data_IF_982423712575
#
_entry.id   IF_982423712575
#
_cell.length_a   1.000
_cell.length_b   1.000
_cell.length_c   1.000
_cell.angle_alpha   90.00
_cell.angle_beta   90.00
_cell.angle_gamma   90.00
#
_symmetry.space_group_name_H-M   'P 1'
#
loop_
_entity.id
_entity.type
_entity.pdbx_description
1 polymer ?
#
# COMPACT_ATOMS: atom_id res chain seq x y z
N UNK A 1 1.07 12.48 -3.00
CA UNK A 1 0.40 13.98 -3.48
C UNK A 1 1.02 15.02 -2.76
N UNK A 2 2.16 15.62 -3.00
CA UNK A 2 2.46 16.46 -2.14
C UNK A 2 2.50 18.00 -1.65
N UNK A 3 1.31 18.27 -2.98
CA UNK A 3 0.94 19.67 -2.93
C UNK A 3 -0.62 19.61 -3.67
N UNK A 4 -1.23 20.37 -2.80
CA UNK A 4 -2.41 20.76 -3.91
C UNK A 4 -3.85 20.05 -3.83
N UNK A 5 -4.93 20.71 -4.18
CA UNK A 5 -6.31 20.07 -4.33
C UNK A 5 -6.67 19.13 -5.07
N UNK A 6 -6.25 17.86 -4.38
CA UNK A 6 -6.77 16.38 -5.23
C UNK A 6 -8.01 16.55 -4.92
N UNK A 7 -8.56 15.41 -5.77
CA UNK A 7 -10.29 15.76 -6.54
C UNK A 7 -10.29 14.27 -7.11
N UNK A 8 -11.39 13.29 -6.71
CA UNK A 8 -11.91 12.20 -7.68
C UNK A 8 -12.84 12.85 -9.05
N UNK A 9 -12.40 12.32 -10.02
CA UNK A 9 -12.73 13.03 -10.92
C UNK A 9 -14.14 11.73 -11.78
N UNK A 10 -15.02 11.65 -11.66
CA UNK A 10 -15.68 10.76 -12.49
C UNK A 10 -15.63 11.03 -14.38
N UNK A 11 -15.18 9.85 -15.01
CA UNK A 11 -14.81 10.08 -16.31
C UNK A 11 -16.08 9.12 -17.01
N UNK A 12 -16.73 10.14 -18.02
CA UNK A 12 -17.65 8.77 -19.30
C UNK A 12 -16.65 7.94 -19.34
N UNK A 13 -17.10 6.60 -19.77
CA UNK A 13 -16.68 5.81 -19.99
C UNK A 13 -16.58 6.07 -21.48
N UNK A 14 -17.63 6.18 -22.17
CA UNK A 14 -17.62 6.36 -23.70
C UNK A 14 -16.65 7.15 -24.28
N UNK A 15 -16.83 8.68 -23.98
CA UNK A 15 -16.67 9.73 -24.46
C UNK A 15 -15.73 10.51 -23.71
N UNK A 16 -14.71 9.89 -22.74
CA UNK A 16 -13.59 9.98 -21.72
C UNK A 16 -13.57 11.37 -20.78
N UNK A 17 -15.22 12.36 -21.09
CA UNK A 17 -15.62 13.69 -20.26
C UNK A 17 -15.21 13.27 -19.15
N UNK A 18 -14.87 14.75 -18.46
CA UNK A 18 -14.79 14.57 -16.70
C UNK A 18 -16.34 14.89 -16.60
N UNK A 19 -17.05 14.21 -15.35
CA UNK A 19 -18.09 14.53 -14.77
C UNK A 19 -17.29 15.12 -13.62
N UNK A 20 -18.86 15.28 -12.07
CA UNK A 20 -18.36 15.86 -11.01
C UNK A 20 -17.62 15.57 -9.84
N UNK A 21 -16.38 16.57 -9.98
CA UNK A 21 -14.96 16.60 -8.91
C UNK A 21 -15.63 16.85 -7.90
N UNK A 22 -14.96 15.60 -7.12
CA UNK A 22 -15.38 14.92 -5.58
C UNK A 22 -14.08 15.42 -4.51
N UNK A 23 -13.84 16.33 -3.98
CA UNK A 23 -12.75 16.57 -3.22
C UNK A 23 -13.01 15.58 -2.10
N UNK A 24 -11.41 14.80 -1.91
CA UNK A 24 -10.73 14.15 -1.16
C UNK A 24 -9.89 14.39 -0.46
N UNK A 25 -9.63 13.71 0.70
CA UNK A 25 -7.82 13.87 1.12
C UNK A 25 -6.90 13.03 0.91
N UNK A 26 -5.76 13.93 0.58
CA UNK A 26 -4.55 13.19 0.32
C UNK A 26 -4.70 11.74 -0.53
N UNK A 27 -5.48 11.53 -1.67
CA UNK A 27 -5.73 10.74 -2.28
C UNK A 27 -4.29 10.11 -3.24
N UNK A 28 -3.60 8.52 -2.61
CA UNK A 28 -2.83 8.26 -3.54
C UNK A 28 -3.25 6.90 -4.39
N UNK A 29 -4.51 5.89 -3.87
CA UNK A 29 -4.88 5.02 -4.85
C UNK A 29 -6.18 5.39 -4.19
N UNK A 30 -6.79 4.23 -5.11
CA UNK A 30 -8.57 4.15 -4.83
C UNK A 30 -8.60 2.59 -5.34
N UNK A 31 -9.70 1.61 -4.56
CA UNK A 31 -9.73 0.31 -4.74
C UNK A 31 -11.19 0.39 -4.35
N UNK A 32 -12.11 -0.92 -4.84
CA UNK A 32 -13.51 -1.10 -4.09
C UNK A 32 -13.32 -2.55 -3.33
N UNK A 33 -13.70 -2.42 -2.89
CA UNK A 33 -14.70 -3.54 -1.77
C UNK A 33 -15.44 -4.80 -2.69
N UNK A 34 -14.61 -6.18 -2.47
CA UNK A 34 -15.13 -6.80 -3.28
C UNK A 34 -17.07 -7.15 -3.13
N UNK A 35 -17.40 -6.49 -2.24
CA UNK A 35 -18.69 -6.85 -1.90
C UNK A 35 -19.07 -5.60 -2.51
N UNK A 36 -18.26 -4.77 -3.10
CA UNK A 36 -19.07 -3.18 -4.03
C UNK A 36 -19.79 -2.21 -3.23
N UNK A 37 -19.65 -2.84 -1.61
CA UNK A 37 -20.25 -1.05 -0.81
C UNK A 37 -19.43 -0.29 -0.50
N UNK A 38 -18.14 -0.22 -1.04
CA UNK A 38 -17.16 0.93 -0.51
C UNK A 38 -16.46 1.10 -1.84
N UNK A 39 -15.66 2.37 -2.12
CA UNK A 39 -14.46 2.29 -2.58
C UNK A 39 -13.44 3.25 -1.67
N UNK A 40 -12.43 2.54 -1.69
CA UNK A 40 -11.36 2.94 -0.31
C UNK A 40 -10.71 3.99 -1.10
N UNK A 41 -10.57 5.10 -0.16
CA UNK A 41 -9.44 5.86 -0.75
C UNK A 41 -8.35 6.15 0.05
N UNK A 42 -7.28 5.73 -0.34
CA UNK A 42 -5.91 5.19 0.71
C UNK A 42 -5.42 6.57 0.04
N UNK A 43 -5.27 7.23 1.50
CA UNK A 43 -4.97 8.54 1.90
C UNK A 43 -3.25 8.71 3.03
N UNK A 44 -2.67 8.41 2.05
CA UNK A 44 -0.95 7.88 2.63
C UNK A 44 -0.43 8.79 3.30
N UNK A 45 -0.04 9.79 3.35
CA UNK A 45 0.62 10.81 3.90
C UNK A 45 -0.53 10.85 5.14
N UNK A 46 -1.23 10.97 5.30
CA UNK A 46 -2.75 10.64 6.48
C UNK A 46 -2.51 9.53 7.16
N UNK A 47 -1.84 8.29 6.61
CA UNK A 47 -1.86 6.98 7.32
C UNK A 47 -3.29 6.23 7.59
N UNK A 48 -3.95 6.49 6.68
CA UNK A 48 -5.60 6.28 6.99
C UNK A 48 -6.56 5.56 5.46
N UNK A 49 -7.63 5.19 5.65
CA UNK A 49 -8.22 4.74 4.77
C UNK A 49 -9.25 4.93 4.87
N UNK A 50 -9.73 5.60 3.87
CA UNK A 50 -10.89 6.80 3.72
C UNK A 50 -12.40 5.59 3.11
N UNK A 51 -13.02 5.07 3.32
CA UNK A 51 -14.19 4.57 3.52
C UNK A 51 -15.47 5.51 2.40
N UNK A 52 -16.08 5.28 0.93
CA UNK A 52 -16.88 5.95 0.60
C UNK A 52 -17.81 5.13 -0.07
N UNK A 53 -19.14 5.78 0.08
CA UNK A 53 -19.91 5.40 -1.31
C UNK A 53 -19.58 5.29 -2.93
N UNK A 54 -19.83 4.15 -3.42
CA UNK A 54 -18.47 3.35 -4.26
C UNK A 54 -19.44 4.32 -5.92
N UNK A 55 -20.68 5.16 -5.39
CA UNK A 55 -21.24 5.93 -6.38
C UNK A 55 -21.59 7.01 -6.17
N UNK A 56 -21.70 7.23 -5.21
CA UNK A 56 -21.75 8.90 -4.87
C UNK A 56 -20.52 9.35 -4.20
N UNK A 57 -19.52 8.79 -3.65
CA UNK A 57 -18.11 9.30 -3.27
C UNK A 57 -18.51 9.84 -1.91
N UNK A 58 -19.76 9.87 -1.29
CA UNK A 58 -20.35 10.23 -0.10
C UNK A 58 -18.66 9.39 0.74
N UNK A 59 -19.00 9.98 2.12
CA UNK A 59 -17.73 9.62 3.04
C UNK A 59 -18.67 8.67 4.15
N UNK A 60 -18.19 7.32 4.14
CA UNK A 60 -18.75 6.05 5.41
C UNK A 60 -18.28 6.18 6.33
N UNK A 61 -16.97 6.04 6.31
CA UNK A 61 -16.23 5.87 7.55
C UNK A 61 -14.69 5.86 7.23
N UNK A 62 -13.65 6.03 8.40
CA UNK A 62 -12.45 5.82 7.88
C UNK A 62 -11.33 5.14 9.20
N UNK A 63 -10.64 4.35 8.65
CA UNK A 63 -10.09 3.41 9.30
C UNK A 63 -8.45 3.76 9.53
N UNK A 64 -7.49 4.13 10.59
CA UNK A 64 -6.24 4.55 10.94
C UNK A 64 -5.53 3.67 10.94
N UNK A 65 -4.21 3.60 10.01
CA UNK A 65 -3.18 2.93 10.10
C UNK A 65 -1.94 3.22 10.27
N UNK A 66 -1.67 3.53 11.65
CA UNK A 66 -0.89 4.66 11.93
C UNK A 66 0.63 3.61 12.18
N UNK A 67 0.42 2.51 12.33
CA UNK A 67 1.75 1.35 12.19
C UNK A 67 2.27 1.17 10.41
N UNK A 68 1.17 2.29 9.83
CA UNK A 68 1.96 1.74 8.17
C UNK A 68 1.94 3.47 7.43
N UNK A 69 3.36 3.92 7.28
CA UNK A 69 3.82 4.75 6.80
C UNK A 69 4.06 4.42 5.56
N UNK A 70 3.41 5.39 4.51
CA UNK A 70 3.34 5.23 3.47
C UNK A 70 2.62 4.20 2.61
N UNK A 71 1.36 3.98 3.37
CA UNK A 71 0.07 2.84 2.92
C UNK A 71 -0.10 3.34 1.33
N UNK A 72 0.08 2.27 0.43
CA UNK A 72 0.09 2.24 -0.57
C UNK A 72 -0.88 1.78 -1.75
N UNK A 73 -0.42 0.21 -2.23
CA UNK A 73 -1.31 -0.76 -2.49
C UNK A 73 -2.58 -1.11 -1.85
N UNK A 74 -2.68 -2.45 -2.71
CA UNK A 74 -3.62 -3.34 -1.89
C UNK A 74 -4.31 -4.43 -2.93
N UNK A 75 -4.43 -5.43 -2.44
CA UNK A 75 -4.97 -6.53 -2.40
C UNK A 75 -6.08 -7.21 -1.46
N UNK A 76 -7.41 -8.14 -1.74
CA UNK A 76 -8.12 -8.26 -1.38
C UNK A 76 -8.33 -10.33 -1.06
N UNK A 77 -8.28 -10.58 -0.16
CA UNK A 77 -8.84 -12.06 0.30
C UNK A 77 -10.01 -12.57 -0.60
N UNK A 78 -10.08 -13.25 -1.05
CA UNK A 78 -11.10 -14.01 -2.20
C UNK A 78 -12.82 -14.20 -1.77
N UNK A 79 -12.64 -14.38 0.15
CA UNK A 79 -13.90 -14.42 0.61
C UNK A 79 -13.96 -13.01 1.18
N UNK A 80 -13.39 -11.74 0.35
CA UNK A 80 -13.99 -10.51 0.77
C UNK A 80 -13.35 -9.63 2.12
N UNK A 81 -13.16 -10.62 3.09
CA UNK A 81 -13.03 -10.44 4.53
C UNK A 81 -12.21 -9.69 4.68
N UNK A 82 -10.65 -9.54 4.30
CA UNK A 82 -9.95 -8.68 4.80
C UNK A 82 -9.50 -8.35 3.36
N UNK A 83 -8.13 -7.32 3.44
CA UNK A 83 -7.33 -6.75 2.86
C UNK A 83 -5.74 -6.80 3.37
N UNK A 84 -4.83 -6.61 2.14
CA UNK A 84 -3.63 -6.50 2.42
C UNK A 84 -3.19 -5.28 1.72
N UNK A 85 -2.51 -4.32 3.15
CA UNK A 85 -1.87 -2.87 2.24
C UNK A 85 -0.56 -3.19 2.26
N UNK A 86 0.46 -2.67 1.39
CA UNK A 86 1.59 -2.18 1.48
C UNK A 86 2.01 -0.72 2.06
N UNK A 87 3.05 -0.73 2.56
CA UNK A 87 3.90 0.16 4.14
C UNK A 87 4.82 0.68 3.15
N UNK A 88 4.67 1.65 2.09
CA UNK A 88 6.19 1.74 1.51
C UNK A 88 7.68 2.42 2.42
N UNK A 89 7.16 3.93 3.18
CA UNK A 89 8.07 3.89 3.69
C UNK A 89 8.62 3.24 5.01
N UNK A 90 7.94 2.12 5.36
CA UNK A 90 8.15 1.56 6.33
C UNK A 90 8.56 -0.17 6.34
N UNK A 91 8.92 -0.85 4.86
CA UNK A 91 9.37 -1.83 4.74
C UNK A 91 7.62 -2.83 5.63
N UNK A 92 6.70 -2.52 5.69
CA UNK A 92 5.89 -3.72 6.16
C UNK A 92 4.34 -3.68 5.85
N UNK A 93 3.70 -4.77 6.03
CA UNK A 93 2.08 -4.67 5.10
C UNK A 93 1.41 -4.37 6.54
N UNK A 94 0.33 -3.91 6.30
CA UNK A 94 -0.84 -3.95 7.12
C UNK A 94 -2.24 -4.73 6.72
N UNK A 95 -2.20 -5.84 7.60
CA UNK A 95 -3.59 -6.55 7.52
C UNK A 95 -5.21 -5.75 7.94
N UNK A 96 -6.08 -5.66 6.75
CA UNK A 96 -7.54 -4.81 7.61
C UNK A 96 -8.40 -5.82 7.74
N UNK A 97 -9.71 -6.11 8.76
CA UNK A 97 -10.32 -6.75 8.58
C UNK A 97 -11.60 -5.62 8.04
N UNK A 98 -12.17 -5.91 6.77
CA UNK A 98 -13.28 -5.28 6.02
C UNK A 98 -14.48 -5.29 6.91
N UNK A 99 -14.53 -5.90 7.33
CA UNK A 99 -16.37 -6.43 8.24
C UNK A 99 -16.12 -6.14 9.64
N UNK A 100 -15.39 -6.18 10.77
CA UNK A 100 -15.02 -5.61 11.15
C UNK A 100 -14.97 -4.15 11.88
N UNK A 101 -13.91 -3.58 9.87
CA UNK A 101 -13.18 -2.58 9.99
C UNK A 101 -12.43 -1.67 11.00
N UNK A 102 -11.02 -2.66 11.47
CA UNK A 102 -10.54 -2.07 12.00
C UNK A 102 -8.75 -3.36 11.34
N UNK A 103 -7.64 -2.74 11.84
CA UNK A 103 -6.47 -3.25 11.61
C UNK A 103 -6.44 -4.52 12.65
N UNK A 104 -5.84 -5.83 11.89
CA UNK A 104 -5.75 -6.81 12.40
C UNK A 104 -4.06 -7.00 13.01
N UNK A 105 -3.47 -6.29 12.11
CA UNK A 105 -1.87 -6.21 12.37
C UNK A 105 -1.01 -5.46 11.18
N UNK A 106 0.28 -5.37 11.63
CA UNK A 106 1.25 -5.04 11.06
C UNK A 106 2.08 -6.26 10.87
N UNK A 107 3.24 -6.72 9.37
CA UNK A 107 3.71 -7.46 9.12
C UNK A 107 5.16 -6.60 8.80
N UNK A 108 6.60 -6.95 9.48
CA UNK A 108 7.44 -6.71 9.25
C UNK A 108 8.26 -7.33 8.25
N UNK A 109 8.52 -6.83 7.04
CA UNK A 109 8.82 -7.68 6.04
C UNK A 109 10.61 -8.24 5.99
N UNK A 110 10.75 -9.08 5.74
CA UNK A 110 12.33 -10.10 5.77
C UNK A 110 12.98 -9.88 4.89
N UNK A 111 14.02 -8.58 5.03
CA UNK A 111 15.26 -8.82 3.41
C UNK A 111 16.08 -10.44 3.88
N UNK A 112 16.44 -10.76 2.57
CA UNK A 112 17.52 -11.65 2.74
C UNK A 112 18.92 -10.87 2.81
N UNK A 113 19.36 -11.66 3.68
CA UNK A 113 21.05 -11.34 4.06
C UNK A 113 21.67 -10.94 3.05
N UNK A 114 21.75 -12.00 2.00
CA UNK A 114 22.78 -11.93 0.89
C UNK A 114 22.49 -11.12 -0.22
N UNK A 115 21.46 -9.61 -0.09
CA UNK A 115 21.59 -8.78 -1.41
C UNK A 115 22.15 -7.37 -0.65
N UNK A 116 22.07 -7.50 0.46
CA UNK A 116 23.64 -5.84 1.05
C UNK A 116 24.68 -6.01 0.70
N UNK A 117 25.26 -6.84 -0.37
CA UNK A 117 26.52 -6.37 -1.08
C UNK A 117 26.56 -5.44 -1.31
N UNK A 118 27.39 -4.25 -0.67
CA UNK A 118 27.94 -3.24 -1.26
C UNK A 118 28.18 -3.20 -2.76
N UNK A 119 27.42 -2.66 -3.70
CA UNK A 119 27.97 -2.60 -5.16
C UNK A 119 29.35 -1.51 -5.14
N UNK A 120 30.68 -1.82 -5.38
CA UNK A 120 31.64 -0.96 -5.42
C UNK A 120 31.37 0.07 -6.34
N UNK A 121 31.03 0.76 -6.03
CA UNK A 121 30.62 2.36 -6.72
C UNK A 121 29.26 2.78 -6.84
N UNK A 122 28.60 1.87 -6.01
CA UNK A 122 27.26 2.60 -6.78
C UNK A 122 26.57 3.57 -5.17
N UNK A 123 25.92 5.17 -6.00
CA UNK A 123 25.98 6.04 -4.94
C UNK A 123 25.68 5.37 -3.73
N UNK A 124 26.27 5.50 -2.53
CA UNK A 124 25.50 5.30 -1.24
C UNK A 124 24.46 6.27 -1.12
N UNK A 125 23.10 5.58 -1.21
CA UNK A 125 21.94 6.16 -0.62
C UNK A 125 22.43 6.64 1.16
N UNK A 126 22.39 8.21 0.75
CA UNK A 126 22.79 8.92 1.97
C UNK A 126 22.26 8.24 2.85
N UNK A 127 22.91 7.46 3.85
CA UNK A 127 21.71 7.07 5.05
C UNK A 127 21.57 8.63 5.97
N UNK A 128 20.42 8.61 6.43
CA UNK A 128 20.34 10.11 7.32
C UNK A 128 19.60 11.24 6.22
N UNK A 129 19.61 11.15 5.05
CA UNK A 129 18.68 12.44 4.11
C UNK A 129 17.47 12.90 4.44
N UNK A 130 17.30 13.80 4.91
CA UNK A 130 15.36 14.39 5.52
C UNK A 130 15.27 14.71 3.78
N UNK A 131 13.69 14.36 3.60
CA UNK A 131 13.00 14.90 2.11
C UNK A 131 12.45 16.02 2.57
N UNK A 132 12.53 16.63 2.93
CA UNK A 132 11.62 17.92 3.03
C UNK A 132 11.23 17.90 4.85
N UNK A 133 10.31 18.65 5.22
CA UNK A 133 10.07 19.30 6.75
C UNK A 133 9.03 18.51 7.27
N UNK A 134 9.79 18.14 7.73
CA UNK A 134 8.31 16.46 8.46
C UNK A 134 8.43 15.13 8.20
N UNK A 135 9.60 15.31 7.47
CA UNK A 135 9.90 13.78 6.87
C UNK A 135 10.99 12.76 7.55
N UNK A 136 10.48 11.97 8.58
CA UNK A 136 11.55 11.56 9.33
C UNK A 136 11.76 10.09 8.74
N UNK A 137 12.95 10.06 8.23
CA UNK A 137 13.86 8.55 7.65
C UNK A 137 13.25 7.98 6.87
N UNK A 138 12.93 8.76 5.29
CA UNK A 138 12.54 8.00 4.13
C UNK A 138 13.84 7.40 3.54
N UNK A 139 13.52 6.22 3.45
CA UNK A 139 14.97 5.30 3.30
C UNK A 139 16.33 5.00 3.60
N UNK A 140 16.31 4.54 4.78
CA UNK A 140 17.59 3.47 4.70
C UNK A 140 17.68 2.30 4.18
N UNK A 141 18.94 2.02 4.04
CA UNK A 141 18.98 0.69 2.51
C UNK A 141 18.62 -0.56 3.44
N UNK A 142 18.13 -0.58 4.47
CA UNK A 142 17.89 -1.51 5.13
C UNK A 142 16.19 -1.85 5.85
N UNK A 143 15.47 -0.82 4.89
CA UNK A 143 14.02 -0.92 4.92
C UNK A 143 13.26 -1.41 3.38
N UNK A 144 12.44 -2.67 3.64
CA UNK A 144 12.11 -2.66 2.05
C UNK A 144 11.05 -1.57 1.73
N UNK A 145 11.11 -1.51 0.34
CA UNK A 145 9.88 -0.80 -0.30
C UNK A 145 8.56 -1.25 -1.08
N UNK A 146 7.55 -2.16 -0.25
CA UNK A 146 7.23 -2.82 -1.08
C UNK A 146 5.71 -1.65 -1.93
N UNK A 147 5.77 -2.01 -2.76
CA UNK A 147 5.00 -1.25 -3.78
C UNK A 147 3.59 -2.02 -4.27
N UNK A 148 3.72 -2.74 -5.15
CA UNK A 148 2.58 -3.25 -5.65
C UNK A 148 2.50 -5.12 -5.11
N UNK A 149 1.14 -5.11 -5.27
CA UNK A 149 0.57 -6.36 -4.14
C UNK A 149 -0.38 -7.00 -5.09
N UNK A 150 -0.45 -8.62 -5.16
CA UNK A 150 -1.20 -9.49 -5.94
C UNK A 150 -1.52 -10.58 -5.17
N UNK A 151 -3.18 -10.67 -5.05
CA UNK A 151 -3.30 -12.00 -4.18
C UNK A 151 -2.81 -13.46 -5.19
N UNK A 152 -3.05 -14.68 -5.06
CA UNK A 152 -2.94 -15.95 -5.85
C UNK A 152 -4.30 -16.51 -6.23
N UNK A 153 -4.07 -16.90 -7.39
CA UNK A 153 -5.93 -17.14 -7.66
C UNK A 153 -6.70 -18.14 -6.50
N UNK A 154 -5.55 -18.97 -5.93
CA UNK A 154 -6.55 -19.63 -4.65
C UNK A 154 -6.82 -18.95 -3.48
N UNK A 155 -5.99 -17.52 -3.81
CA UNK A 155 -6.17 -16.50 -2.34
C UNK A 155 -5.44 -16.88 -1.36
N UNK A 156 -4.30 -17.92 -1.47
CA UNK A 156 -3.95 -18.26 -0.37
C UNK A 156 -2.98 -17.76 0.23
N UNK A 157 -1.60 -17.29 -1.28
CA UNK A 157 -0.91 -16.14 -1.62
C UNK A 157 -0.89 -14.72 -1.35
N UNK A 158 0.07 -14.30 -1.06
CA UNK A 158 -0.24 -12.37 -1.43
C UNK A 158 1.38 -12.94 -2.07
N UNK A 159 1.84 -11.94 -3.10
CA UNK A 159 3.34 -11.61 -3.84
C UNK A 159 3.51 -9.96 -3.86
N UNK A 160 4.29 -9.75 -3.20
CA UNK A 160 5.09 -8.28 -3.25
C UNK A 160 6.20 -7.97 -3.35
N UNK A 161 5.91 -7.11 -4.57
CA UNK A 161 6.80 -6.42 -5.41
C UNK A 161 7.41 -5.25 -4.58
N UNK A 162 8.80 -5.34 -4.07
CA UNK A 162 9.87 -4.76 -2.84
C UNK A 162 10.84 -4.04 -4.00
N UNK A 163 10.87 -2.52 -4.06
CA UNK A 163 12.24 -1.90 -4.86
C UNK A 163 13.21 -2.61 -4.39
N UNK A 164 13.10 -1.68 -2.78
CA UNK A 164 14.64 -2.10 -2.45
C UNK A 164 15.09 -3.46 -1.74
N UNK A 165 14.25 -4.57 -2.05
CA UNK A 165 14.73 -5.64 -2.17
C UNK A 165 15.17 -6.32 -3.40
N UNK A 166 14.83 -5.89 -4.28
CA UNK A 166 15.31 -6.16 -5.56
C UNK A 166 14.47 -7.76 -5.81
N UNK A 167 13.40 -7.80 -5.34
CA UNK A 167 12.68 -8.82 -5.29
C UNK A 167 10.99 -9.34 -5.09
N UNK A 168 10.26 -10.29 -4.33
CA UNK A 168 8.63 -10.70 -4.13
C UNK A 168 9.00 -11.38 -3.48
N UNK A 169 8.38 -10.56 -2.42
CA UNK A 169 8.12 -11.34 -0.78
C UNK A 169 6.53 -12.55 -1.48
N UNK A 170 6.90 -13.35 -0.57
CA UNK A 170 5.32 -14.36 -0.56
C UNK A 170 4.80 -14.11 1.01
N UNK A 171 3.73 -14.07 1.20
CA UNK A 171 3.12 -14.16 2.24
C UNK A 171 2.01 -14.77 2.29
N UNK A 172 1.56 -15.90 3.27
CA UNK A 172 0.71 -16.74 3.63
C UNK A 172 -0.23 -16.11 3.88
N UNK A 173 -1.56 -15.39 3.34
CA UNK A 173 -2.67 -15.14 3.44
C UNK A 173 -3.78 -15.33 5.14
N UNK A 174 -3.82 -16.42 5.45
CA UNK A 174 -4.10 -17.04 6.27
C UNK A 174 -3.59 -16.38 7.89
N UNK A 175 -1.97 -17.03 7.79
CA UNK A 175 -1.47 -16.80 8.90
C UNK A 175 -0.80 -14.80 9.10
N UNK A 176 -1.15 -14.55 8.13
CA UNK A 176 -0.31 -13.05 7.76
C UNK A 176 1.27 -13.37 8.14
N UNK A 177 2.14 -14.26 7.66
CA UNK A 177 3.47 -14.49 7.64
C UNK A 177 4.07 -14.70 6.53
N UNK A 178 5.63 -14.04 6.01
CA UNK A 178 6.24 -14.12 5.12
C UNK A 178 6.56 -15.44 5.26
N UNK A 179 6.26 -16.42 4.29
CA UNK A 179 6.89 -18.06 3.91
C UNK A 179 8.24 -17.77 2.62
N UNK A 180 8.21 -16.76 1.66
CA UNK A 180 8.65 -16.75 0.59
C UNK A 180 9.54 -15.74 0.26
N UNK A 181 10.60 -15.93 -0.35
CA UNK A 181 11.18 -14.28 -1.28
C UNK A 181 11.78 -14.96 -2.22
N UNK A 182 11.42 -14.10 -3.98
CA UNK A 182 11.87 -14.43 -4.93
C UNK A 182 12.62 -12.86 -5.77
N UNK A 183 13.84 -13.88 -5.16
CA UNK A 183 14.83 -12.89 -6.25
C UNK A 183 14.90 -12.45 -7.67
N UNK A 184 14.36 -11.29 -7.56
CA UNK A 184 14.61 -10.77 -8.96
C UNK A 184 15.77 -10.43 -9.62
N UNK A 185 16.36 -10.26 -10.65
CA UNK A 185 17.53 -9.82 -11.24
C UNK A 185 17.25 -8.21 -11.43
N UNK A 186 18.56 -7.90 -11.56
CA UNK A 186 18.48 -6.10 -11.51
C UNK A 186 18.77 -5.76 -13.25
#
# INVERSE_FOLDING_TARGET
SYFGYIRLVELDPKTGKPGKAVMVDDPYNMYFTPDGKSAIVVAEARKRLDFRDPVTMAAQYSIDVPGCPGVNHADFSIDGRYAIFTCEFSGTLAKIDLVERKVLGYLKLTMPATRFKEQPGAPRAQAGKVWGPGETELCTVTKGMPQDIRSSPDGKRFYIADMHADGVHIIDGASFKQVDFIPTGL
#
